data_IF_333591641843
#
_entry.id   IF_333591641843
#
_cell.length_a   1.000
_cell.length_b   1.000
_cell.length_c   1.000
_cell.angle_alpha   90.00
_cell.angle_beta   90.00
_cell.angle_gamma   90.00
#
_symmetry.space_group_name_H-M   'P 1'
#
loop_
_entity.id
_entity.type
_entity.pdbx_description
1 polymer ?
#
# COMPACT_ATOMS: atom_id res chain seq x y z
N UNK A 1 16.44 -0.48 -12.24
CA UNK A 1 15.64 0.52 -11.36
C UNK A 1 14.95 -0.40 -10.72
N UNK A 2 15.01 -0.39 -9.40
CA UNK A 2 13.86 -1.25 -8.42
C UNK A 2 12.93 -0.57 -7.79
N UNK A 3 12.24 -0.44 -8.68
CA UNK A 3 10.71 -0.15 -8.09
C UNK A 3 10.19 -1.69 -7.37
N UNK A 4 10.22 -0.81 -6.07
CA UNK A 4 9.75 -1.75 -5.19
C UNK A 4 8.59 -2.53 -5.03
N UNK A 5 8.58 -3.81 -4.77
CA UNK A 5 6.88 -5.03 -4.71
C UNK A 5 5.98 -3.64 -4.01
N UNK A 6 6.74 -3.31 -2.83
CA UNK A 6 5.46 -2.50 -2.06
C UNK A 6 4.89 -0.95 -2.63
N UNK A 7 5.56 -0.16 -3.60
CA UNK A 7 4.80 0.70 -4.62
C UNK A 7 4.29 -0.27 -5.63
N UNK A 8 3.90 -1.05 -5.98
CA UNK A 8 2.78 -1.95 -6.85
C UNK A 8 1.30 -2.25 -6.15
N UNK A 9 2.10 -2.40 -4.89
CA UNK A 9 1.23 -2.95 -3.74
C UNK A 9 0.15 -1.76 -3.31
N UNK A 10 1.11 -1.06 -3.02
CA UNK A 10 0.76 0.85 -3.06
C UNK A 10 -0.32 1.05 -4.08
N UNK A 11 0.07 1.16 -5.42
CA UNK A 11 -0.26 1.80 -6.66
C UNK A 11 -1.98 0.81 -6.59
N UNK A 12 -2.10 -0.51 -6.37
CA UNK A 12 -2.97 -1.31 -6.29
C UNK A 12 -4.46 -1.01 -4.96
N UNK A 13 -3.58 -0.41 -4.28
CA UNK A 13 -4.06 -0.16 -3.31
C UNK A 13 -4.81 1.37 -3.38
N UNK A 14 -4.40 2.07 -4.09
CA UNK A 14 -4.60 3.45 -4.46
C UNK A 14 -5.70 3.31 -5.59
N UNK A 15 -5.76 2.28 -6.71
CA UNK A 15 -6.64 2.25 -7.81
C UNK A 15 -7.77 1.93 -6.91
N UNK A 16 -7.46 0.87 -6.09
CA UNK A 16 -8.68 0.71 -5.98
C UNK A 16 -9.11 0.95 -4.21
N UNK A 17 -10.46 2.18 -4.36
CA UNK A 17 -10.91 2.43 -3.32
C UNK A 17 -11.72 1.30 -2.43
N UNK A 18 -11.51 0.23 -2.22
CA UNK A 18 -12.16 -1.09 -1.57
C UNK A 18 -11.04 -1.89 -1.02
N UNK A 19 -11.45 -2.36 -0.37
CA UNK A 19 -10.75 -3.58 0.34
C UNK A 19 -10.40 -5.04 -0.39
N UNK A 20 -8.97 -5.24 -0.57
CA UNK A 20 -8.55 -6.12 -1.62
C UNK A 20 -8.25 -7.18 -0.86
N UNK A 21 -8.16 -8.18 -1.13
CA UNK A 21 -7.55 -9.50 -0.22
C UNK A 21 -6.49 -10.05 -0.32
N UNK A 22 -5.46 -10.17 0.56
CA UNK A 22 -4.23 -10.58 0.55
C UNK A 22 -3.62 -11.49 -0.49
N UNK A 23 -4.90 -12.39 -1.22
CA UNK A 23 -4.80 -13.54 -1.65
C UNK A 23 -4.99 -12.61 -3.73
N UNK A 24 -5.88 -11.60 -3.28
CA UNK A 24 -5.49 -10.71 -4.94
C UNK A 24 -4.47 -10.35 -5.01
N UNK A 25 -4.04 -9.52 -4.74
CA UNK A 25 -2.97 -8.70 -4.32
C UNK A 25 -1.50 -9.63 -4.70
N UNK A 26 -1.47 -11.04 -4.17
CA UNK A 26 -0.59 -12.18 -4.42
C UNK A 26 -0.73 -12.76 -5.84
N UNK A 27 -2.19 -12.39 -6.50
CA UNK A 27 -2.72 -12.91 -7.85
C UNK A 27 -1.75 -11.87 -8.35
N UNK A 28 -1.88 -11.30 -8.49
CA UNK A 28 -1.48 -9.59 -9.18
C UNK A 28 -0.39 -9.11 -8.91
N UNK A 29 0.51 -9.20 -8.28
CA UNK A 29 2.10 -9.36 -7.83
C UNK A 29 2.69 -10.82 -8.34
N UNK A 30 2.29 -11.63 -8.81
CA UNK A 30 2.66 -13.09 -8.93
C UNK A 30 3.51 -13.15 -7.79
N UNK A 31 2.88 -13.74 -6.56
CA UNK A 31 3.95 -13.75 -4.85
C UNK A 31 2.92 -14.74 -4.41
N UNK A 32 3.64 -14.90 -3.26
CA UNK A 32 2.72 -15.63 -2.01
C UNK A 32 2.00 -14.73 -1.37
N UNK A 33 1.02 -15.12 -0.83
CA UNK A 33 -0.19 -14.87 0.34
C UNK A 33 1.16 -14.04 1.51
N UNK A 34 2.08 -15.21 1.76
CA UNK A 34 2.96 -14.73 2.82
C UNK A 34 3.84 -13.54 2.66
N UNK A 35 4.33 -13.90 1.27
CA UNK A 35 5.12 -12.51 0.98
C UNK A 35 4.10 -11.38 1.25
N UNK A 36 2.82 -11.27 0.37
CA UNK A 36 2.26 -9.77 0.67
C UNK A 36 1.83 -9.96 2.03
N UNK A 37 2.11 -10.45 3.20
CA UNK A 37 1.24 -10.19 4.73
C UNK A 37 2.66 -9.68 4.27
N UNK A 38 4.02 -9.77 4.66
CA UNK A 38 5.35 -8.86 4.75
C UNK A 38 5.32 -8.00 4.56
N UNK A 39 5.07 -7.26 3.31
CA UNK A 39 4.80 -6.65 2.02
C UNK A 39 3.56 -5.60 3.20
N UNK A 40 2.84 -5.76 3.15
CA UNK A 40 1.57 -4.84 3.73
C UNK A 40 2.15 -4.37 5.27
N UNK A 41 2.74 -5.08 6.03
CA UNK A 41 3.41 -5.21 7.04
C UNK A 41 4.41 -3.90 7.22
N UNK A 42 4.73 -3.97 6.26
CA UNK A 42 6.22 -3.10 5.95
C UNK A 42 5.49 -2.06 5.52
N UNK A 43 4.50 -1.92 4.29
CA UNK A 43 3.78 -0.83 4.15
C UNK A 43 3.16 -0.21 5.07
N UNK A 44 2.44 -1.17 5.93
CA UNK A 44 2.23 -0.39 7.15
C UNK A 44 2.53 0.33 7.94
N UNK A 45 4.06 0.03 8.26
CA UNK A 45 5.15 0.41 9.17
C UNK A 45 5.48 1.69 8.52
N UNK A 46 5.61 1.63 7.49
CA UNK A 46 6.19 2.96 6.99
C UNK A 46 5.21 3.99 6.60
N UNK A 47 4.04 3.84 6.34
CA UNK A 47 2.88 4.94 6.14
C UNK A 47 2.34 5.54 8.00
N UNK A 48 2.25 4.05 8.81
CA UNK A 48 1.84 4.61 10.14
C UNK A 48 3.16 5.55 11.12
N UNK A 49 4.04 6.10 10.36
CA UNK A 49 5.24 6.85 10.23
C UNK A 49 5.07 7.86 10.22
N UNK A 50 3.94 7.96 8.67
CA UNK A 50 4.04 9.05 7.72
C UNK A 50 2.43 9.46 7.54
N UNK A 51 1.51 9.25 8.19
CA UNK A 51 0.28 10.08 8.63
C UNK A 51 -0.97 8.89 7.74
N UNK A 52 -0.52 7.81 7.62
CA UNK A 52 -1.23 6.14 6.70
C UNK A 52 -1.40 5.29 7.61
N UNK A 53 -2.16 4.75 7.42
CA UNK A 53 -2.04 3.30 8.01
C UNK A 53 -2.99 2.37 6.80
N UNK A 54 -2.47 0.89 6.90
CA UNK A 54 -3.36 -0.12 6.53
C UNK A 54 -4.09 -1.12 7.31
N UNK A 55 -5.33 -0.72 6.95
CA UNK A 55 -6.38 -1.50 7.45
C UNK A 55 -6.50 -2.94 7.08
N UNK A 56 -6.57 -4.02 8.29
CA UNK A 56 -6.31 -5.28 7.90
C UNK A 56 -7.59 -6.16 8.51
N UNK A 57 -8.60 -6.21 7.94
CA UNK A 57 -10.07 -6.78 8.30
C UNK A 57 -10.32 -8.05 7.38
N UNK A 58 -10.39 -8.79 8.56
CA UNK A 58 -10.28 -10.75 8.34
C UNK A 58 -12.09 -10.46 7.67
N UNK A 59 -11.79 -10.97 6.48
CA UNK A 59 -12.60 -12.01 5.93
C UNK A 59 -13.07 -10.62 4.25
N UNK A 60 -12.93 -9.47 4.74
CA UNK A 60 -12.72 -8.41 3.50
C UNK A 60 -11.30 -8.16 3.03
N UNK A 61 -10.07 -8.12 3.82
CA UNK A 61 -8.92 -8.26 3.20
C UNK A 61 -8.07 -7.15 3.71
N UNK A 62 -7.54 -6.05 2.48
CA UNK A 62 -6.87 -4.85 3.18
C UNK A 62 -7.11 -3.77 2.65
N UNK A 63 -6.96 -2.61 3.11
CA UNK A 63 -7.13 -0.77 2.76
C UNK A 63 -6.21 -0.02 2.75
N UNK A 64 -6.00 1.04 2.62
CA UNK A 64 -5.19 1.96 2.56
C UNK A 64 -6.17 2.81 3.56
N UNK A 65 -5.97 3.35 4.99
CA UNK A 65 -6.47 4.28 5.63
C UNK A 65 -5.63 5.65 5.76
N UNK A 66 -5.98 6.86 5.46
CA UNK A 66 -5.08 8.09 5.56
C UNK A 66 -5.61 8.37 7.23
N UNK A 67 -4.97 8.38 8.19
CA UNK A 67 -4.81 8.79 9.29
C UNK A 67 -4.38 10.18 9.86
N UNK A 68 -3.21 11.40 9.08
CA UNK A 68 -3.17 12.05 9.01
C UNK A 68 -3.49 12.45 7.32
N UNK A 69 -3.95 13.27 6.71
CA UNK A 69 -3.81 13.49 5.40
C UNK A 69 -2.91 15.06 5.52
N UNK A 70 -2.37 15.52 6.19
CA UNK A 70 -1.09 16.52 5.93
C UNK A 70 -0.21 15.66 6.38
N UNK A 71 0.19 15.25 6.95
CA UNK A 71 1.42 14.23 6.56
C UNK A 71 1.62 13.16 5.74
N UNK A 72 1.02 12.70 5.35
CA UNK A 72 0.46 12.03 4.16
C UNK A 72 0.48 12.70 2.91
N UNK A 73 -0.27 13.70 3.18
CA UNK A 73 0.38 14.37 1.57
C UNK A 73 1.49 15.06 1.38
N UNK A 74 2.59 15.54 2.41
CA UNK A 74 3.50 15.69 2.34
C UNK A 74 4.47 14.32 1.74
N UNK A 75 4.15 13.21 2.79
CA UNK A 75 4.78 11.97 2.15
C UNK A 75 4.99 11.18 1.07
N UNK A 76 3.46 11.78 0.00
CA UNK A 76 2.81 11.01 -1.14
C UNK A 76 3.78 12.53 -2.28
N UNK A 77 3.61 13.46 -1.59
CA UNK A 77 4.18 14.54 -2.47
C UNK A 77 5.59 14.89 -2.09
N UNK A 78 6.01 14.45 -1.55
CA UNK A 78 7.33 14.41 -1.21
C UNK A 78 7.98 12.54 -2.06
N UNK A 79 7.33 12.17 -2.48
CA UNK A 79 8.04 10.73 -2.92
C UNK A 79 7.06 10.90 -4.82
N UNK A 80 6.56 11.52 -4.64
CA UNK A 80 5.52 11.83 -6.25
C UNK A 80 6.13 12.28 -7.47
N UNK A 81 7.78 12.64 -7.21
CA UNK A 81 8.64 12.98 -8.26
C UNK A 81 9.22 11.85 -8.58
N UNK A 82 8.89 10.58 -8.02
CA UNK A 82 9.38 9.12 -8.51
C UNK A 82 8.09 8.23 -8.76
N UNK A 83 6.93 9.06 -8.53
CA UNK A 83 5.37 7.82 -8.91
C UNK A 83 4.40 8.60 -10.00
N UNK A 84 4.59 9.43 -9.95
CA UNK A 84 4.21 10.41 -11.08
C UNK A 84 4.31 10.18 -12.50
N UNK A 85 3.67 9.13 -13.15
CA UNK A 85 3.59 8.63 -14.44
C UNK A 85 2.58 9.23 -14.93
N UNK A 86 2.03 10.25 -15.95
CA UNK A 86 1.30 10.69 -17.10
C UNK A 86 1.42 9.39 -17.99
#
# INVERSE_FOLDING_TARGET
MKETRIKKLFDLLSEHHTYITGEKLAQLLSVSTKTIRNELKTLDTIFSKNGGRVDSKSGLGYHFEVTDMEMFRTFIANKCHEYAFE
#
